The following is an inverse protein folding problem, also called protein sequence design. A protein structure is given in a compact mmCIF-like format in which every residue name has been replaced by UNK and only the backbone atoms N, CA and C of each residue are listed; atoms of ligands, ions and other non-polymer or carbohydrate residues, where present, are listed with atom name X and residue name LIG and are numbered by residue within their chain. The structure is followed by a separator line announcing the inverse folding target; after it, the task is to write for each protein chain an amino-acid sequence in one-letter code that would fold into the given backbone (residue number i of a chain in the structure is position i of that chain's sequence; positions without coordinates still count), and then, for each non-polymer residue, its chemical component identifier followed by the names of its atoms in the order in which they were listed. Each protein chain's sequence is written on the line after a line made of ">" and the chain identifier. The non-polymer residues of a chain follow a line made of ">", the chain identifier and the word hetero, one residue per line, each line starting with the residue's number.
data_IF_035921825094
#
_entry.id   IF_035921825094
#
_cell.length_a   1.000
_cell.length_b   1.000
_cell.length_c   1.000
_cell.angle_alpha   90.00
_cell.angle_beta   90.00
_cell.angle_gamma   90.00
#
_symmetry.space_group_name_H-M   'P 1'
#
loop_
_entity.id
_entity.type
_entity.pdbx_description
1 polymer ?
#
# COMPACT_ATOMS: atom_id res chain seq x y z
N UNK A 1 -2.05 -4.68 -2.61
CA UNK A 1 -1.00 -4.07 -2.62
C UNK A 1 -1.23 -3.55 -4.24
N UNK A 2 -1.01 -4.47 -4.77
CA UNK A 2 -0.72 -4.41 -6.70
C UNK A 2 -1.83 -3.80 -7.15
N UNK A 3 -3.24 -3.45 -6.86
CA UNK A 3 -4.24 -2.55 -7.52
C UNK A 3 -3.53 -0.86 -7.60
N UNK A 4 -3.59 -0.17 -6.29
CA UNK A 4 -2.78 0.95 -6.30
C UNK A 4 -1.53 1.44 -7.20
N UNK A 5 -0.78 0.28 -7.02
CA UNK A 5 0.38 0.34 -8.15
C UNK A 5 0.51 0.55 -9.56
N UNK A 6 -0.45 -0.23 -9.86
CA UNK A 6 -1.37 -0.17 -11.30
C UNK A 6 -1.70 0.94 -11.67
N UNK A 7 -2.64 1.36 -11.32
CA UNK A 7 -2.75 2.52 -11.68
C UNK A 7 -2.12 3.67 -11.37
N UNK A 8 -0.82 3.65 -10.29
CA UNK A 8 0.21 4.83 -10.09
C UNK A 8 0.52 4.60 -11.51
N UNK A 9 1.10 3.55 -11.76
CA UNK A 9 2.04 3.18 -13.21
C UNK A 9 1.32 3.68 -14.12
N UNK A 10 0.11 3.53 -14.43
CA UNK A 10 -0.90 3.96 -15.16
C UNK A 10 -0.89 5.81 -15.64
N UNK A 11 -1.23 6.21 -14.72
CA UNK A 11 -1.50 7.60 -14.16
C UNK A 11 -0.03 8.12 -14.79
N UNK A 12 1.42 7.43 -14.07
CA UNK A 12 2.60 8.09 -14.48
C UNK A 12 2.50 8.52 -16.23
N UNK A 13 2.63 6.87 -16.78
CA UNK A 13 2.12 7.31 -18.29
C UNK A 13 1.66 7.98 -19.15
N UNK A 14 0.46 8.05 -18.56
CA UNK A 14 -0.50 9.52 -19.09
C UNK A 14 -0.19 10.59 -18.83
N UNK A 15 0.88 11.08 -17.61
CA UNK A 15 1.32 12.36 -17.70
C UNK A 15 2.48 12.49 -18.36
N UNK A 16 3.32 11.50 -18.60
CA UNK A 16 4.47 11.74 -19.52
C UNK A 16 4.52 11.47 -21.16
N UNK A 17 2.98 10.89 -21.25
CA UNK A 17 2.91 10.58 -22.43
C UNK A 17 4.41 9.38 -23.31
N UNK A 18 3.91 8.31 -21.80
CA UNK A 18 5.20 7.59 -21.91
C UNK A 18 4.40 6.28 -23.70
N UNK A 19 5.24 6.13 -24.18
CA UNK A 19 5.36 4.82 -25.22
C UNK A 19 5.32 3.81 -24.64
N UNK A 20 4.37 2.96 -25.26
CA UNK A 20 3.74 1.56 -24.78
C UNK A 20 4.80 0.41 -24.31
N UNK A 21 6.07 0.65 -25.13
CA UNK A 21 7.18 0.05 -25.07
C UNK A 21 8.21 0.31 -23.45
N UNK A 22 8.25 1.62 -23.46
CA UNK A 22 8.53 2.63 -22.31
C UNK A 22 8.73 1.50 -20.94
N UNK A 23 9.26 1.20 -19.53
CA UNK A 23 9.49 0.28 -18.92
C UNK A 23 8.58 1.00 -17.65
N UNK A 24 8.29 -0.01 -16.81
CA UNK A 24 7.72 1.11 -15.63
C UNK A 24 8.70 1.36 -14.52
N UNK A 25 9.62 1.01 -14.58
CA UNK A 25 11.15 1.00 -13.90
C UNK A 25 12.01 2.00 -14.26
N UNK A 26 11.89 2.53 -15.48
CA UNK A 26 12.21 3.41 -16.17
C UNK A 26 11.60 4.66 -16.40
N UNK A 27 10.27 4.80 -16.11
CA UNK A 27 9.41 5.80 -16.17
C UNK A 27 9.79 6.37 -14.84
N UNK A 28 9.65 5.32 -13.17
CA UNK A 28 10.09 5.45 -12.15
C UNK A 28 11.65 6.08 -11.97
N UNK A 29 12.36 5.88 -12.34
CA UNK A 29 13.75 6.05 -12.16
C UNK A 29 13.56 8.15 -13.18
N UNK A 30 13.06 7.86 -14.63
CA UNK A 30 13.34 9.06 -14.67
C UNK A 30 12.43 10.41 -14.49
N UNK A 31 11.21 9.98 -13.67
CA UNK A 31 10.40 10.78 -12.45
C UNK A 31 11.44 11.03 -11.41
N UNK A 32 11.93 10.16 -11.03
CA UNK A 32 12.67 9.86 -9.25
C UNK A 32 11.71 9.55 -8.21
N UNK A 33 10.68 8.92 -8.69
CA UNK A 33 9.23 8.80 -8.38
C UNK A 33 9.09 7.37 -7.60
N UNK A 34 9.16 7.28 -6.01
CA UNK A 34 9.02 5.88 -5.66
C UNK A 34 7.86 5.05 -6.13
N UNK A 35 8.10 3.47 -6.06
CA UNK A 35 6.54 3.17 -6.23
C UNK A 35 5.84 3.14 -4.68
N UNK A 36 4.59 2.58 -5.19
CA UNK A 36 3.70 3.00 -3.71
C UNK A 36 4.09 2.04 -3.23
N UNK A 37 4.72 0.53 -3.76
CA UNK A 37 4.90 -0.70 -2.75
C UNK A 37 6.40 -0.04 -1.75
N UNK A 38 7.40 1.09 -2.13
CA UNK A 38 8.29 1.42 -1.50
C UNK A 38 7.82 2.42 -0.47
N UNK A 39 7.00 3.51 -0.83
CA UNK A 39 6.86 4.17 -0.31
C UNK A 39 5.72 3.67 1.14
N UNK A 40 4.85 2.69 0.71
CA UNK A 40 3.99 1.76 2.07
C UNK A 40 5.03 1.23 3.00
N UNK A 41 6.20 0.02 2.45
CA UNK A 41 7.37 -0.30 2.99
C UNK A 41 8.08 0.71 3.79
N UNK A 42 8.44 1.87 3.15
CA UNK A 42 9.63 2.76 3.81
C UNK A 42 9.44 3.86 3.69
N UNK A 43 8.35 4.52 3.61
CA UNK A 43 7.88 5.87 3.59
C UNK A 43 7.23 6.27 5.11
N UNK A 44 7.74 7.81 5.12
CA UNK A 44 8.15 8.09 6.81
C UNK A 44 5.86 7.77 7.35
N UNK A 45 5.25 8.30 5.96
CA UNK A 45 3.74 8.46 6.44
C UNK A 45 2.97 6.86 7.14
N UNK A 46 3.55 5.42 6.76
CA UNK A 46 3.48 4.58 7.59
C UNK A 46 4.10 4.10 8.61
N UNK A 47 5.41 4.67 8.83
CA UNK A 47 6.30 4.49 10.05
C UNK A 47 5.29 5.34 11.16
N UNK A 48 5.20 6.96 10.34
CA UNK A 48 4.28 7.50 11.68
C UNK A 48 2.58 7.33 12.06
N UNK A 49 2.19 6.32 11.24
CA UNK A 49 0.93 5.92 10.87
C UNK A 49 1.11 4.54 12.21
N UNK A 50 2.10 3.50 12.36
CA UNK A 50 2.43 2.85 13.36
C UNK A 50 2.40 3.28 14.24
N UNK A 51 3.45 4.42 14.58
CA UNK A 51 3.75 5.06 15.70
C UNK A 51 2.39 5.50 16.69
N UNK A 52 1.90 6.37 15.84
CA UNK A 52 0.81 6.65 16.02
C UNK A 52 -0.82 5.66 16.98
N UNK A 53 -0.30 4.38 16.16
CA UNK A 53 -1.41 3.43 16.63
C UNK A 53 -0.92 2.42 17.62
N UNK A 54 0.39 2.61 17.78
CA UNK A 54 0.95 1.64 19.08
C UNK A 54 0.69 2.99 20.74
N UNK A 55 0.86 3.79 19.79
CA UNK A 55 0.53 5.02 21.26
C UNK A 55 -0.78 5.73 21.55
N UNK A 56 -2.22 4.75 20.57
CA UNK A 56 -3.22 5.31 20.94
C UNK A 56 -3.87 4.44 22.24
N UNK A 57 -4.69 5.28 23.21
CA UNK A 57 -5.18 4.96 24.14
C UNK A 57 -6.55 3.82 24.10
N UNK A 58 -7.03 4.04 22.24
CA UNK A 58 -7.69 2.07 22.58
C UNK A 58 -6.68 0.87 22.24
N UNK A 59 -6.72 0.40 23.14
CA UNK A 59 -6.35 -1.08 23.56
C UNK A 59 -5.90 -2.03 21.99
N UNK A 60 -7.72 -1.97 21.39
CA UNK A 60 -7.88 -2.93 20.30
C UNK A 60 -7.28 -2.57 19.13
N UNK A 61 -6.61 -0.91 19.24
CA UNK A 61 -5.69 -0.17 18.24
C UNK A 61 -4.73 -1.03 17.80
N UNK A 62 -3.96 -1.19 18.60
CA UNK A 62 -2.74 -2.21 18.93
C UNK A 62 -2.82 -3.28 17.85
N UNK A 63 -4.22 -4.49 18.19
CA UNK A 63 -4.05 -5.31 17.17
C UNK A 63 -3.85 -5.18 16.04
N UNK A 64 -4.38 -3.92 14.97
CA UNK A 64 -4.17 -3.88 13.51
C UNK A 64 -3.12 -3.74 13.30
N UNK A 65 -2.28 -4.24 14.17
CA UNK A 65 -0.56 -3.68 13.81
C UNK A 65 0.26 -5.23 13.14
N UNK A 66 -0.66 -6.23 14.27
CA UNK A 66 -0.62 -7.49 13.47
C UNK A 66 -1.38 -7.31 12.13
N UNK A 67 -0.57 -8.21 11.65
CA UNK A 67 -0.85 -8.53 10.14
C UNK A 67 -1.99 -9.59 9.95
N UNK A 68 -3.27 -8.82 9.92
CA UNK A 68 -4.37 -10.45 9.94
C UNK A 68 -4.17 -11.29 8.76
N UNK A 69 -4.60 -12.52 9.21
CA UNK A 69 -4.19 -13.54 8.50
C UNK A 69 -5.25 -13.41 7.30
N UNK A 70 -4.99 -12.77 6.30
CA UNK A 70 -5.81 -12.85 5.23
C UNK A 70 -6.55 -13.98 4.16
N UNK A 71 -7.56 -14.07 4.98
CA UNK A 71 -8.61 -15.43 4.44
C UNK A 71 -9.77 -14.87 3.76
N UNK A 72 -10.57 -15.18 2.44
CA UNK A 72 -11.83 -14.77 2.40
C UNK A 72 -12.69 -15.36 3.61
N UNK A 73 -13.42 -14.12 3.90
CA UNK A 73 -14.73 -14.36 4.54
C UNK A 73 -15.47 -15.74 4.47
N UNK A 74 -15.54 -16.80 4.92
CA UNK A 74 -16.88 -18.03 4.88
C UNK A 74 -18.12 -17.30 6.14
N UNK A 75 -19.39 -17.60 5.17
CA UNK A 75 -20.44 -17.17 5.83
C UNK A 75 -20.37 -17.95 7.54
N UNK A 76 -20.03 -19.05 7.49
CA UNK A 76 -19.53 -19.64 8.60
C UNK A 76 -18.74 -18.98 9.91
N UNK A 77 -17.79 -17.86 9.55
CA UNK A 77 -16.73 -17.06 10.52
C UNK A 77 -17.60 -16.33 10.94
N UNK A 78 -19.21 -15.48 10.66
CA UNK A 78 -19.68 -14.79 11.43
C UNK A 78 -20.41 -15.24 12.18
N UNK A 79 -20.57 -16.51 12.74
CA UNK A 79 -21.52 -16.74 13.44
C UNK A 79 -20.88 -17.45 14.91
N UNK A 80 -19.46 -17.70 14.60
CA UNK A 80 -18.76 -18.02 15.89
C UNK A 80 -18.41 -17.13 16.86
N UNK A 81 -18.96 -16.57 17.65
CA UNK A 81 -18.69 -15.49 18.69
C UNK A 81 -19.08 -16.53 20.10
#
# INVERSE_FOLDING_TARGET
>A
MMRIQRVQNKILRVITDAPWFARNDEIHQYLEMPTVFEEIRFGRFCKKHKERLAKHPNRLASSLLVAPRMKRLKRADVLDN
#
